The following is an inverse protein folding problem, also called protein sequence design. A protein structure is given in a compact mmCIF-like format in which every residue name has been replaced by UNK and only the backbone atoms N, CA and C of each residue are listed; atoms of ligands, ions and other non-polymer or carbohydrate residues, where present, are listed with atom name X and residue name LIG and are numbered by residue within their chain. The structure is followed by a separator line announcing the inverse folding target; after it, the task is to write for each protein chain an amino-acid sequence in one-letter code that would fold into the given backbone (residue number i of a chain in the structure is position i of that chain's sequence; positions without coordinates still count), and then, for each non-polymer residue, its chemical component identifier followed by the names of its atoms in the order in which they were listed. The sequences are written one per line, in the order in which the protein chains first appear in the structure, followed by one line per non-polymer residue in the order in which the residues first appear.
data_IF_486501673486
#
_entry.id   IF_486501673486
#
_cell.length_a   1.000
_cell.length_b   1.000
_cell.length_c   1.000
_cell.angle_alpha   90.00
_cell.angle_beta   90.00
_cell.angle_gamma   90.00
#
_symmetry.space_group_name_H-M   'P 1'
#
loop_
_entity.id
_entity.type
_entity.pdbx_description
1 polymer ?
#
# COMPACT_ATOMS: atom_id res chain seq x y z
N UNK A 1 7.40 -2.66 4.15
CA UNK A 1 8.55 -2.06 4.78
C UNK A 1 9.80 -2.64 4.19
N UNK A 2 10.02 -4.12 3.83
CA UNK A 2 11.29 -4.54 3.17
C UNK A 2 11.44 -4.19 1.81
N UNK A 3 10.69 -3.99 0.91
CA UNK A 3 10.62 -3.68 -0.06
C UNK A 3 11.17 -2.14 0.04
N UNK A 4 10.33 -1.75 0.14
CA UNK A 4 11.36 0.06 0.60
C UNK A 4 12.80 0.20 1.37
N UNK A 5 12.81 -0.88 2.07
CA UNK A 5 14.09 -0.60 2.26
C UNK A 5 15.21 -1.70 1.91
N UNK A 6 15.17 -2.34 0.89
CA UNK A 6 15.59 -2.81 -0.31
C UNK A 6 16.10 -1.95 -1.22
N UNK A 7 15.04 -0.72 -1.86
CA UNK A 7 15.25 -0.20 -2.50
C UNK A 7 16.56 1.24 -2.04
N UNK A 8 16.21 1.21 -0.92
CA UNK A 8 17.27 2.54 0.21
C UNK A 8 18.38 1.79 0.11
N UNK A 9 18.42 0.57 -0.20
CA UNK A 9 19.52 0.03 0.48
C UNK A 9 21.06 0.15 -0.60
N UNK A 10 19.88 0.71 -2.20
CA UNK A 10 20.43 0.25 -3.32
C UNK A 10 20.83 2.15 -3.48
N UNK A 11 20.66 2.59 -2.24
CA UNK A 11 20.89 4.09 -2.17
C UNK A 11 19.75 5.39 -2.93
N UNK A 12 18.87 4.91 -3.22
CA UNK A 12 17.68 5.18 -3.16
C UNK A 12 17.10 6.31 -1.86
N UNK A 13 16.99 7.47 -1.96
CA UNK A 13 15.88 8.18 -1.26
C UNK A 13 14.59 7.75 -1.08
N UNK A 14 14.18 7.01 -0.02
CA UNK A 14 13.09 6.97 0.43
C UNK A 14 12.55 7.86 1.40
N UNK A 15 11.14 8.17 1.53
CA UNK A 15 9.98 8.49 2.58
C UNK A 15 9.02 7.43 2.70
N UNK A 16 8.78 7.68 3.94
CA UNK A 16 7.33 7.00 4.62
C UNK A 16 6.80 7.70 4.79
N UNK A 17 5.23 6.87 5.30
CA UNK A 17 4.65 7.58 6.63
C UNK A 17 4.32 5.90 7.53
N UNK A 18 4.03 6.00 8.53
CA UNK A 18 3.96 5.43 9.42
C UNK A 18 3.27 5.67 10.79
N UNK A 19 2.55 4.46 11.41
CA UNK A 19 1.95 4.64 13.08
C UNK A 19 2.49 4.36 13.78
N UNK A 20 2.85 5.02 15.07
CA UNK A 20 3.64 4.90 15.99
C UNK A 20 3.35 3.19 16.48
N UNK A 21 4.08 2.71 17.42
CA UNK A 21 4.10 1.14 17.54
C UNK A 21 3.27 1.71 19.44
N UNK A 22 2.47 0.65 19.56
CA UNK A 22 2.06 1.51 21.30
C UNK A 22 3.27 0.44 22.75
N UNK A 23 3.99 0.35 21.79
CA UNK A 23 5.27 -0.46 22.65
C UNK A 23 6.13 0.67 22.33
N UNK A 24 6.95 1.55 22.87
CA UNK A 24 7.77 2.35 22.84
C UNK A 24 9.10 1.69 22.74
N UNK A 25 9.90 0.32 22.79
CA UNK A 25 10.92 -0.17 22.62
C UNK A 25 11.11 -0.45 21.28
N UNK A 26 9.76 -1.65 20.66
CA UNK A 26 9.62 -1.62 19.55
C UNK A 26 9.00 -0.63 18.42
N UNK A 27 8.79 0.54 18.42
CA UNK A 27 8.90 2.07 17.77
C UNK A 27 10.58 2.38 18.04
N UNK A 28 10.81 2.70 18.93
CA UNK A 28 12.40 2.63 18.57
C UNK A 28 13.00 1.86 17.68
N UNK A 29 12.86 0.03 17.79
CA UNK A 29 13.67 -0.59 17.14
C UNK A 29 13.52 -0.34 15.68
N UNK A 30 12.20 -0.13 15.57
CA UNK A 30 11.22 -0.47 13.69
C UNK A 30 11.74 0.86 12.86
N UNK A 31 11.89 2.01 13.63
CA UNK A 31 12.06 3.49 13.09
C UNK A 31 13.61 3.45 12.92
N UNK A 32 14.60 3.27 13.60
CA UNK A 32 15.95 2.92 13.80
C UNK A 32 16.33 2.23 12.13
N UNK A 33 15.56 0.59 12.38
CA UNK A 33 15.56 -0.01 11.38
C UNK A 33 15.43 0.84 9.76
N UNK A 34 14.34 1.58 10.11
CA UNK A 34 13.65 1.82 8.61
C UNK A 34 14.44 3.39 8.32
N UNK A 35 15.09 4.00 8.82
CA UNK A 35 15.86 5.08 8.09
C UNK A 35 17.98 4.50 8.61
N UNK A 36 17.93 3.70 8.15
CA UNK A 36 19.27 3.27 8.30
C UNK A 36 19.64 3.22 7.01
N UNK A 37 19.09 3.48 5.96
CA UNK A 37 19.34 3.64 4.82
C UNK A 37 18.91 5.20 4.25
N UNK A 38 19.11 5.81 5.06
CA UNK A 38 18.60 7.27 5.06
C UNK A 38 17.47 7.77 4.71
N UNK A 39 16.63 6.68 5.33
CA UNK A 39 14.74 7.42 4.75
C UNK A 39 14.51 7.93 5.64
N UNK A 40 13.52 8.76 4.99
CA UNK A 40 12.94 9.61 5.93
C UNK A 40 11.13 8.98 6.40
N UNK A 41 10.98 9.17 8.17
CA UNK A 41 9.89 8.34 8.43
C UNK A 41 8.67 9.52 8.99
N UNK A 42 7.83 9.56 8.69
CA UNK A 42 6.50 10.91 8.90
C UNK A 42 5.67 10.09 9.49
N UNK A 43 5.26 10.50 11.08
CA UNK A 43 4.48 10.05 12.17
C UNK A 43 3.11 10.28 11.12
N UNK A 44 2.52 9.10 11.08
CA UNK A 44 0.68 9.51 10.76
C UNK A 44 -0.57 10.79 11.63
N UNK A 45 0.37 10.70 12.57
CA UNK A 45 -0.13 11.97 13.62
C UNK A 45 0.16 13.17 13.56
N UNK A 46 1.19 13.31 12.33
CA UNK A 46 1.99 14.80 11.90
C UNK A 46 1.28 15.01 10.83
N UNK A 47 0.21 14.42 10.16
CA UNK A 47 -0.19 14.90 9.09
C UNK A 47 0.42 14.41 7.71
N UNK A 48 -0.18 14.56 6.45
CA UNK A 48 0.55 13.80 5.39
C UNK A 48 1.89 15.45 4.54
N UNK A 49 1.47 16.35 5.58
CA UNK A 49 2.13 17.32 4.37
C UNK A 49 4.41 17.06 4.57
N UNK A 50 4.45 16.65 5.64
CA UNK A 50 6.13 16.28 5.94
C UNK A 50 6.30 15.62 4.84
N UNK A 51 5.38 14.40 4.38
CA UNK A 51 5.80 13.78 3.41
C UNK A 51 5.54 13.87 2.31
N UNK A 52 4.89 14.74 1.89
CA UNK A 52 4.65 15.65 0.99
C UNK A 52 5.59 16.37 0.66
N UNK A 53 6.39 17.31 1.50
CA UNK A 53 7.65 17.85 1.19
C UNK A 53 8.98 16.93 0.73
N UNK A 54 9.08 15.96 1.60
CA UNK A 54 10.09 14.75 1.14
C UNK A 54 9.96 14.18 -0.13
N UNK A 55 8.77 13.96 -0.64
CA UNK A 55 8.89 13.92 -2.22
C UNK A 55 9.06 14.79 -3.23
N UNK A 56 8.61 15.78 -2.89
CA UNK A 56 8.88 16.76 -3.07
C UNK A 56 10.44 17.55 -3.56
N UNK A 57 11.45 17.17 -2.47
CA UNK A 57 13.01 17.47 -2.12
C UNK A 57 13.47 16.28 -3.16
N UNK A 58 12.70 14.88 -4.01
CA UNK A 58 13.03 14.03 -4.46
C UNK A 58 13.30 12.73 -4.09
N UNK A 59 12.61 12.74 -2.95
CA UNK A 59 12.68 11.08 -2.23
C UNK A 59 11.22 10.60 -2.94
N UNK A 60 11.72 9.53 -3.06
CA UNK A 60 10.57 8.38 -3.37
C UNK A 60 9.49 7.87 -2.23
N UNK A 61 8.36 8.41 -2.59
CA UNK A 61 7.21 8.29 -1.70
C UNK A 61 6.69 6.50 -1.33
N UNK A 62 6.69 6.01 -0.41
CA UNK A 62 6.19 4.36 -0.50
C UNK A 62 5.08 4.53 0.31
N UNK A 63 3.89 4.44 -0.77
CA UNK A 63 2.75 4.04 -0.52
C UNK A 63 1.67 2.74 -0.29
N UNK A 64 1.16 2.46 0.18
CA UNK A 64 0.24 1.12 0.27
C UNK A 64 -1.18 1.39 0.36
N UNK A 65 -1.34 1.01 -1.16
CA UNK A 65 -2.75 1.53 -1.60
C UNK A 65 -3.67 0.05 -0.84
N UNK A 66 -3.53 -0.98 -0.39
CA UNK A 66 -4.62 -1.77 -0.47
C UNK A 66 -4.55 -2.11 0.68
N UNK A 67 -4.66 -1.52 1.67
CA UNK A 67 -5.74 -1.25 3.12
C UNK A 67 -7.38 -0.96 2.74
N UNK A 68 -7.99 -1.31 3.56
CA UNK A 68 -9.12 -1.02 3.63
C UNK A 68 -9.41 0.19 4.48
N UNK A 69 -9.61 0.93 3.99
CA UNK A 69 -9.69 2.74 4.54
C UNK A 69 -11.07 2.79 5.29
N UNK A 70 -12.29 2.05 4.87
CA UNK A 70 -13.61 2.66 5.25
C UNK A 70 -14.35 3.08 4.40
N UNK A 71 -15.61 3.16 4.33
CA UNK A 71 -16.30 3.70 3.60
C UNK A 71 -16.18 5.48 2.20
N UNK A 72 -15.90 5.93 3.56
CA UNK A 72 -15.75 7.49 3.48
C UNK A 72 -14.58 7.70 2.52
N UNK A 73 -14.89 8.70 1.81
CA UNK A 73 -13.52 8.74 0.52
C UNK A 73 -13.25 7.71 -0.25
N UNK A 74 -13.61 6.36 -0.10
CA UNK A 74 -13.28 5.24 -0.64
C UNK A 74 -14.30 4.87 -2.02
N UNK A 75 -13.43 4.54 -3.54
CA UNK A 75 -14.38 3.88 -4.50
C UNK A 75 -14.63 2.58 -4.17
N UNK A 76 -16.12 2.01 -4.59
CA UNK A 76 -16.83 0.16 -4.74
C UNK A 76 -16.21 0.18 -5.74
N UNK A 77 -14.79 -0.24 -6.01
CA UNK A 77 -14.51 -1.14 -7.38
C UNK A 77 -14.12 -2.08 -7.46
N UNK A 78 -14.23 -3.02 -8.10
CA UNK A 78 -13.72 -4.99 -8.59
C UNK A 78 -12.46 -4.84 -8.13
N UNK A 79 -12.43 -6.13 -7.51
CA UNK A 79 -11.33 -6.72 -6.85
C UNK A 79 -11.45 -8.14 -6.52
N UNK A 80 -10.45 -8.77 -7.62
CA UNK A 80 -10.73 -10.16 -7.80
C UNK A 80 -12.60 -10.24 -8.22
N UNK A 81 -13.04 -11.34 -7.81
CA UNK A 81 -14.09 -12.08 -7.43
C UNK A 81 -15.18 -11.31 -7.12
N UNK A 82 -14.99 -10.19 -6.42
CA UNK A 82 -15.79 -9.92 -5.68
C UNK A 82 -15.35 -7.82 -6.39
N UNK A 83 -16.28 -6.97 -4.85
CA UNK A 83 -15.43 -5.83 -5.30
C UNK A 83 -14.69 -5.17 -3.71
N UNK A 84 -13.98 -4.30 -3.66
CA UNK A 84 -13.58 -3.43 -2.22
C UNK A 84 -13.44 -2.17 -2.57
N UNK A 85 -13.85 -1.84 -0.88
CA UNK A 85 -13.54 0.00 -0.86
C UNK A 85 -12.14 0.27 -0.65
N UNK A 86 -12.02 0.86 -2.37
CA UNK A 86 -10.48 1.75 -2.09
C UNK A 86 -10.10 3.05 -2.15
N UNK A 87 -9.17 3.11 -1.57
CA UNK A 87 -9.12 5.09 -1.58
C UNK A 87 -8.44 5.76 -2.18
N UNK A 88 -8.75 6.56 -3.23
CA UNK A 88 -7.90 6.45 -4.70
C UNK A 88 -7.31 7.59 -4.41
N UNK A 89 -6.42 7.51 -2.96
CA UNK A 89 -6.02 9.13 -2.82
C UNK A 89 -4.14 9.22 -3.53
N UNK A 90 -3.88 8.23 -3.82
CA UNK A 90 -2.84 8.33 -5.16
C UNK A 90 -2.37 9.13 -6.42
N UNK A 91 -3.98 9.35 -6.81
CA UNK A 91 -4.36 10.45 -7.67
C UNK A 91 -4.12 11.88 -7.70
N UNK A 92 -4.40 12.19 -6.12
CA UNK A 92 -4.40 13.25 -5.45
C UNK A 92 -3.02 13.61 -4.82
N UNK A 93 -2.16 12.68 -4.79
CA UNK A 93 -0.80 12.45 -4.14
C UNK A 93 0.13 12.81 -5.45
N UNK A 94 -0.22 12.23 -6.66
CA UNK A 94 0.53 12.62 -8.00
C UNK A 94 0.50 13.82 -8.15
N UNK A 95 -0.54 14.36 -8.09
CA UNK A 95 -1.23 16.33 -8.21
C UNK A 95 -0.04 17.01 -7.63
N UNK A 96 -0.23 16.38 -6.05
CA UNK A 96 0.18 17.89 -5.32
C UNK A 96 1.71 17.12 -5.06
N UNK A 97 1.78 16.08 -4.97
CA UNK A 97 3.56 15.49 -4.86
C UNK A 97 4.48 16.00 -6.71
N UNK A 98 3.75 16.10 -7.74
CA UNK A 98 4.49 16.36 -8.68
C UNK A 98 5.16 15.50 -9.03
N UNK A 99 4.49 14.03 -8.91
CA UNK A 99 5.25 12.67 -8.73
C UNK A 99 4.63 11.62 -9.53
N UNK A 100 5.32 10.95 -10.27
CA UNK A 100 4.49 9.36 -10.99
C UNK A 100 4.61 8.66 -10.16
N UNK A 101 3.18 7.47 -10.26
CA UNK A 101 3.31 6.19 -9.61
C UNK A 101 4.13 5.36 -10.12
N UNK A 102 5.11 4.32 -9.46
CA UNK A 102 5.30 2.87 -10.16
C UNK A 102 4.79 1.85 -8.97
N UNK A 103 4.20 1.14 -9.65
CA UNK A 103 4.30 0.16 -8.58
C UNK A 103 5.27 -0.89 -8.12
N UNK A 104 5.40 -1.44 -6.95
CA UNK A 104 6.84 -2.43 -6.91
C UNK A 104 5.97 -3.51 -5.65
N UNK A 105 6.64 -4.53 -6.24
CA UNK A 105 6.19 -5.83 -5.23
C UNK A 105 7.41 -6.50 -5.25
N UNK A 106 7.40 -7.40 -3.98
CA UNK A 106 8.44 -7.78 -3.22
C UNK A 106 7.77 -9.05 -3.94
N UNK A 107 8.86 -10.43 -4.28
CA UNK A 107 8.85 -11.53 -4.64
C UNK A 107 10.34 -12.13 -3.86
N UNK A 108 9.40 -13.10 -3.05
CA UNK A 108 10.47 -14.11 -2.20
C UNK A 108 10.76 -15.57 -2.56
N UNK A 109 11.54 -15.87 -3.31
CA UNK A 109 12.01 -17.68 -3.87
C UNK A 109 12.36 -18.29 -2.57
N UNK A 110 11.76 -18.84 -2.17
CA UNK A 110 12.04 -19.91 -1.21
C UNK A 110 13.20 -20.72 -1.54
N UNK A 111 13.25 -21.25 -2.31
CA UNK A 111 14.62 -22.07 -3.28
C UNK A 111 15.91 -21.48 -3.39
N UNK A 112 15.80 -20.02 -3.41
CA UNK A 112 17.28 -19.50 -3.69
C UNK A 112 17.42 -18.61 -2.48
N UNK A 113 16.05 -18.84 -1.73
CA UNK A 113 16.23 -17.67 -0.75
C UNK A 113 16.49 -16.42 -1.16
N UNK A 114 16.32 -15.92 -2.05
CA UNK A 114 16.15 -14.24 -2.51
C UNK A 114 15.31 -14.05 -2.43
N UNK A 115 15.22 -12.26 -2.07
CA UNK A 115 13.93 -11.38 -2.08
C UNK A 115 14.24 -10.12 -3.28
N UNK A 116 13.42 -10.38 -4.66
CA UNK A 116 13.32 -9.61 -5.46
C UNK A 116 12.12 -8.46 -5.52
N UNK A 117 12.34 -7.38 -5.51
CA UNK A 117 11.50 -6.28 -5.96
C UNK A 117 11.53 -5.99 -7.39
N UNK A 118 9.82 -6.67 -7.89
CA UNK A 118 9.36 -6.33 -9.23
C UNK A 118 8.95 -4.87 -9.27
N UNK A 119 9.91 -4.31 -10.61
CA UNK A 119 9.07 -3.04 -10.81
C UNK A 119 8.40 -2.72 -12.09
N UNK A 120 6.94 -2.60 -11.83
CA UNK A 120 6.35 -2.15 -12.96
C UNK A 120 6.10 -1.04 -13.73
N UNK A 121 5.86 -0.42 -15.29
CA UNK A 121 5.97 1.19 -15.45
C UNK A 121 5.37 1.75 -14.68
N UNK A 122 5.56 2.96 -14.92
CA UNK A 122 4.69 3.86 -14.50
C UNK A 122 3.43 4.16 -14.36
N UNK A 123 2.54 4.43 -13.69
CA UNK A 123 0.92 4.59 -13.99
C UNK A 123 0.76 6.17 -14.33
N UNK A 124 1.28 6.14 -15.80
CA UNK A 124 0.74 7.48 -16.01
C UNK A 124 -0.71 8.01 -16.17
N UNK A 125 -1.60 6.82 -16.71
CA UNK A 125 -2.76 6.98 -17.33
C UNK A 125 -3.63 7.63 -15.91
N UNK A 126 -3.22 7.53 -14.86
CA UNK A 126 -3.60 8.03 -13.61
C UNK A 126 -3.58 9.73 -13.71
N UNK A 127 -3.34 10.20 -14.45
CA UNK A 127 -2.70 11.92 -14.10
C UNK A 127 -4.09 12.29 -14.35
N UNK A 128 -5.27 12.09 -15.47
CA UNK A 128 -6.26 13.07 -15.79
C UNK A 128 -7.64 12.13 -15.11
N UNK A 129 -7.36 10.56 -14.22
CA UNK A 129 -8.78 9.84 -14.43
C UNK A 129 -9.49 10.68 -13.34
N UNK A 130 -10.46 9.94 -13.24
CA UNK A 130 -11.23 9.97 -12.23
C UNK A 130 -11.08 8.96 -11.08
N UNK A 131 -11.84 9.39 -9.90
CA UNK A 131 -11.26 8.72 -8.50
C UNK A 131 -11.73 7.23 -8.66
N UNK A 132 -12.98 6.71 -8.99
CA UNK A 132 -13.10 5.54 -9.88
C UNK A 132 -12.54 4.68 -10.74
N UNK A 133 -11.78 5.07 -11.38
CA UNK A 133 -11.00 4.78 -12.47
C UNK A 133 -9.80 4.72 -11.47
N UNK A 134 -8.83 5.77 -10.97
CA UNK A 134 -7.55 5.57 -10.01
C UNK A 134 -7.82 3.99 -9.10
N UNK A 135 -9.05 4.52 -8.51
CA UNK A 135 -9.04 2.97 -7.24
C UNK A 135 -9.31 1.30 -7.82
N UNK A 136 -9.78 1.46 -9.45
CA UNK A 136 -10.01 0.21 -10.32
C UNK A 136 -8.74 0.42 -10.69
N UNK A 137 -8.12 0.80 -11.22
CA UNK A 137 -6.54 0.83 -11.87
C UNK A 137 -5.52 0.24 -10.89
N UNK A 138 -5.42 0.73 -9.75
CA UNK A 138 -4.35 0.45 -8.56
C UNK A 138 -4.85 -1.35 -7.99
N UNK A 139 -6.39 -1.87 -7.95
CA UNK A 139 -6.67 -2.83 -7.87
C UNK A 139 -5.75 -3.93 -8.91
N UNK A 140 -6.60 -3.68 -10.09
CA UNK A 140 -5.86 -4.33 -11.55
C UNK A 140 -4.29 -4.73 -11.11
N UNK A 141 -3.05 -3.26 -10.63
CA UNK A 141 -1.90 -3.44 -10.46
C UNK A 141 -1.98 -4.87 -9.25
N UNK A 142 -2.51 -5.02 -8.07
CA UNK A 142 -2.81 -5.91 -7.23
C UNK A 142 -3.00 -6.99 -7.61
N UNK A 143 -4.11 -7.05 -8.33
CA UNK A 143 -4.13 -8.67 -9.14
C UNK A 143 -3.51 -8.61 -10.41
N UNK A 144 -3.20 -8.69 -10.60
CA UNK A 144 -1.69 -8.79 -11.98
C UNK A 144 -0.31 -9.52 -10.94
N UNK A 145 -0.10 -8.97 -10.00
CA UNK A 145 1.20 -9.57 -8.97
C UNK A 145 0.66 -10.87 -8.34
N UNK A 146 -0.94 -10.63 -7.85
CA UNK A 146 -1.02 -11.76 -6.91
C UNK A 146 -1.24 -12.95 -7.31
N UNK A 147 -1.51 -12.72 -8.68
CA UNK A 147 -2.42 -14.23 -9.44
C UNK A 147 -1.16 -15.21 -9.69
N UNK A 148 0.18 -15.05 -9.84
CA UNK A 148 1.08 -15.85 -10.00
C UNK A 148 1.74 -16.05 -8.87
N UNK A 149 1.58 -15.18 -7.45
CA UNK A 149 2.34 -15.02 -6.31
C UNK A 149 1.33 -14.66 -5.30
N UNK A 150 0.01 -16.06 -5.27
CA UNK A 150 -0.87 -15.78 -4.53
C UNK A 150 -0.71 -15.97 -3.00
N UNK A 151 0.05 -16.96 -2.33
CA UNK A 151 0.69 -17.79 -1.52
C UNK A 151 1.55 -15.91 -0.90
N UNK A 152 2.39 -15.13 -1.45
CA UNK A 152 2.49 -14.17 -0.79
C UNK A 152 2.22 -12.97 -0.79
N UNK A 153 0.76 -13.36 -0.96
CA UNK A 153 0.21 -12.20 -0.75
C UNK A 153 -0.63 -11.63 0.87
N UNK A 154 -0.60 -10.56 1.59
CA UNK A 154 -0.94 -10.62 3.20
C UNK A 154 -2.40 -11.01 3.28
N UNK A 155 -2.94 -12.19 3.05
CA UNK A 155 -4.66 -12.25 3.03
C UNK A 155 -4.69 -12.29 4.46
N UNK A 156 -4.14 -12.19 5.55
CA UNK A 156 -4.49 -12.19 7.11
C UNK A 156 -4.81 -10.37 7.11
N UNK A 157 -4.84 -9.62 6.33
CA UNK A 157 -5.39 -7.64 6.55
C UNK A 157 -6.89 -8.53 6.07
N UNK A 158 -7.54 -7.49 6.54
CA UNK A 158 -8.91 -7.67 6.55
C UNK A 158 -9.34 -6.55 5.33
N UNK A 159 -8.69 -7.01 3.89
CA UNK A 159 -8.97 -6.20 3.09
C UNK A 159 -11.09 -5.58 2.04
N UNK A 160 -11.48 -6.54 2.60
CA UNK A 160 -13.00 -6.67 2.38
C UNK A 160 -14.08 -6.10 3.47
N UNK A 161 -13.75 -5.92 4.61
CA UNK A 161 -14.30 -5.75 5.96
C UNK A 161 -14.94 -4.53 5.28
N UNK A 162 -15.16 -3.52 4.82
CA UNK A 162 -15.82 -2.62 4.05
C UNK A 162 -16.98 -2.75 3.34
N UNK A 163 -18.38 -2.59 3.53
CA UNK A 163 -19.20 -3.15 2.51
C UNK A 163 -20.25 -2.24 1.84
N UNK A 164 -21.02 -2.55 0.97
CA UNK A 164 -21.89 -1.72 0.94
C UNK A 164 -23.28 -1.79 1.71
N UNK A 165 -24.01 -0.40 2.23
CA UNK A 165 -24.95 -0.61 2.93
C UNK A 165 -25.65 -1.76 2.92
N UNK A 166 -26.21 -2.82 3.81
CA UNK A 166 -27.23 -3.91 4.18
C UNK A 166 -26.15 -5.01 3.65
N UNK A 167 -25.17 -4.87 3.45
CA UNK A 167 -24.16 -6.18 2.90
C UNK A 167 -23.08 -6.79 4.66
N UNK A 168 -23.35 -8.05 4.54
CA UNK A 168 -22.62 -8.75 5.61
C UNK A 168 -21.04 -8.40 5.13
N UNK A 169 -20.18 -8.32 6.09
CA UNK A 169 -18.75 -8.08 5.84
C UNK A 169 -18.05 -9.91 5.66
N UNK A 170 -17.28 -10.44 5.17
CA UNK A 170 -17.74 -11.30 4.53
C UNK A 170 -16.47 -12.38 6.02
N UNK A 171 -16.00 -12.04 6.75
CA UNK A 171 -15.19 -12.03 7.85
C UNK A 171 -15.95 -12.27 8.61
N UNK A 172 -17.28 -11.96 9.00
CA UNK A 172 -18.21 -12.19 10.24
C UNK A 172 -19.32 -13.35 9.42
N UNK A 173 -19.80 -13.65 8.43
CA UNK A 173 -20.31 -14.89 7.42
C UNK A 173 -19.78 -16.10 8.24
N UNK A 174 -20.68 -16.75 9.08
CA UNK A 174 -21.02 -17.60 9.78
C UNK A 174 -20.49 -19.00 8.77
N UNK A 175 -20.88 -19.30 7.84
CA UNK A 175 -21.06 -19.82 6.24
C UNK A 175 -19.41 -20.65 6.28
N UNK A 176 -18.62 -18.89 6.29
CA UNK A 176 -17.42 -19.06 5.48
C UNK A 176 -16.27 -19.40 6.98
N UNK A 177 -16.86 -19.16 7.99
CA UNK A 177 -15.98 -19.52 9.46
C UNK A 177 -16.77 -20.10 10.30
N UNK A 178 -16.97 -21.78 10.17
CA UNK A 178 -17.83 -22.31 11.23
C UNK A 178 -16.97 -22.44 12.49
N UNK A 179 -17.63 -22.10 13.46
CA UNK A 179 -16.70 -22.33 14.90
C UNK A 179 -16.74 -23.81 15.31
N UNK A 180 -15.63 -24.27 15.04
CA UNK A 180 -15.31 -25.64 15.99
C UNK A 180 -16.08 -25.77 17.16
#
# INVERSE_FOLDING_TARGET
DIPAMLVASGGQKMAAMFHNQGNPVFDYVWNTVRRRFGGRMHARNDGIKPFIQSVRQGYWGYYLPDQDHGAEHSEFVDFFATYKATLPAIGRLMKVCRARVVPLFPVYDGQTHRLTVLVRPPMDDLLDADDTTIARRMNEEVEVFVKPHTEQYTWILKLLKTRKPGEIEPYKRKELFPKK
#
